data_IF_681983331117
#
_entry.id   IF_681983331117
#
_cell.length_a   1.000
_cell.length_b   1.000
_cell.length_c   1.000
_cell.angle_alpha   90.00
_cell.angle_beta   90.00
_cell.angle_gamma   90.00
#
_symmetry.space_group_name_H-M   'P 1'
#
loop_
_entity.id
_entity.type
_entity.pdbx_description
1 polymer ?
#
# COMPACT_ATOMS: atom_id res chain seq x y z
N UNK A 1 14.73 -60.03 -81.62
CA UNK A 1 15.05 -60.39 -79.76
C UNK A 1 15.12 -58.97 -79.41
N UNK A 2 13.87 -58.55 -79.73
CA UNK A 2 13.19 -58.14 -78.33
C UNK A 2 13.78 -57.45 -77.19
N UNK A 3 14.72 -57.39 -76.83
CA UNK A 3 15.78 -57.12 -75.84
C UNK A 3 16.21 -55.49 -75.44
N UNK A 4 16.32 -55.27 -76.71
CA UNK A 4 16.74 -53.20 -76.61
C UNK A 4 15.44 -52.53 -76.29
N UNK A 5 14.17 -52.57 -77.06
CA UNK A 5 12.86 -51.96 -76.81
C UNK A 5 12.71 -52.01 -75.29
N UNK A 6 12.88 -53.02 -74.79
CA UNK A 6 12.38 -53.01 -73.22
C UNK A 6 13.26 -52.63 -72.52
N UNK A 7 14.19 -52.45 -72.81
CA UNK A 7 15.39 -51.69 -71.60
C UNK A 7 15.38 -50.29 -72.22
N UNK A 8 15.24 -49.49 -73.12
CA UNK A 8 15.05 -48.50 -73.44
C UNK A 8 13.25 -47.62 -72.95
N UNK A 9 12.51 -48.37 -72.78
CA UNK A 9 11.33 -48.58 -72.14
C UNK A 9 11.40 -48.08 -70.99
N UNK A 10 12.18 -49.30 -69.90
CA UNK A 10 12.39 -49.22 -68.02
C UNK A 10 13.47 -48.16 -68.60
N UNK A 11 14.27 -47.22 -68.82
CA UNK A 11 14.97 -46.13 -69.02
C UNK A 11 13.90 -45.16 -69.27
N UNK A 12 13.32 -44.86 -69.94
CA UNK A 12 12.28 -43.89 -69.98
C UNK A 12 11.46 -43.85 -69.03
N UNK A 13 11.06 -45.15 -68.33
CA UNK A 13 9.80 -45.43 -67.09
C UNK A 13 11.37 -44.34 -66.06
N UNK A 14 12.52 -45.22 -65.81
CA UNK A 14 12.90 -44.67 -64.61
C UNK A 14 12.78 -43.36 -64.94
N UNK A 15 13.15 -42.70 -65.95
CA UNK A 15 13.65 -41.64 -66.22
C UNK A 15 12.59 -40.32 -65.85
N UNK A 16 11.17 -40.91 -65.96
CA UNK A 16 10.04 -40.28 -65.88
C UNK A 16 9.23 -40.30 -64.11
N UNK A 17 9.66 -41.82 -63.64
CA UNK A 17 9.57 -41.92 -62.02
C UNK A 17 10.57 -40.86 -61.46
N UNK A 18 11.88 -40.79 -61.61
CA UNK A 18 12.90 -39.46 -61.43
C UNK A 18 12.61 -38.22 -61.49
N UNK A 19 11.74 -38.01 -62.48
CA UNK A 19 11.68 -36.17 -62.86
C UNK A 19 9.97 -36.45 -61.90
N UNK A 20 9.24 -37.01 -61.96
CA UNK A 20 7.98 -36.95 -61.27
C UNK A 20 8.23 -36.94 -59.53
N UNK A 21 9.74 -37.65 -58.90
CA UNK A 21 9.89 -37.86 -57.75
C UNK A 21 10.76 -36.19 -57.09
N UNK A 22 11.32 -36.29 -58.26
CA UNK A 22 11.95 -34.80 -58.24
C UNK A 22 10.76 -33.04 -57.75
N UNK A 23 9.97 -33.35 -58.59
CA UNK A 23 9.11 -32.59 -58.60
C UNK A 23 8.39 -32.69 -57.43
N UNK A 24 7.87 -33.59 -57.12
CA UNK A 24 7.40 -33.70 -55.73
C UNK A 24 8.34 -33.72 -54.42
N UNK A 25 9.32 -33.91 -54.40
CA UNK A 25 10.09 -33.74 -52.97
C UNK A 25 10.29 -32.02 -53.84
N UNK A 26 10.28 -31.58 -54.45
CA UNK A 26 10.28 -30.06 -54.58
C UNK A 26 9.07 -28.97 -54.03
N UNK A 27 8.27 -29.57 -54.32
CA UNK A 27 6.94 -29.16 -54.02
C UNK A 27 6.86 -29.25 -52.25
N UNK A 28 7.13 -30.30 -51.73
CA UNK A 28 6.91 -30.32 -50.40
C UNK A 28 7.78 -29.74 -49.68
N UNK A 29 8.92 -29.70 -50.23
CA UNK A 29 9.99 -28.24 -49.70
C UNK A 29 9.54 -27.59 -49.71
N UNK A 30 9.04 -26.95 -50.87
CA UNK A 30 8.53 -25.71 -50.60
C UNK A 30 7.67 -24.94 -49.74
N UNK A 31 6.49 -26.14 -49.46
CA UNK A 31 5.54 -25.97 -48.38
C UNK A 31 5.84 -25.82 -46.59
N UNK A 32 7.42 -26.89 -46.86
CA UNK A 32 7.70 -26.74 -45.51
C UNK A 32 8.09 -25.24 -45.17
N UNK A 33 8.99 -24.90 -46.03
CA UNK A 33 9.37 -23.69 -45.76
C UNK A 33 8.62 -22.65 -45.58
N UNK A 34 7.65 -22.42 -46.38
CA UNK A 34 6.08 -21.41 -46.35
C UNK A 34 5.39 -21.73 -44.67
N UNK A 35 5.57 -23.62 -44.30
CA UNK A 35 4.88 -23.45 -42.70
C UNK A 35 6.06 -22.63 -41.55
N UNK A 36 7.30 -22.78 -42.15
CA UNK A 36 8.56 -22.33 -41.01
C UNK A 36 8.25 -21.10 -41.15
N UNK A 37 8.44 -20.25 -42.24
CA UNK A 37 8.10 -18.89 -42.38
C UNK A 37 6.43 -18.47 -41.71
N UNK A 38 5.46 -19.30 -41.31
CA UNK A 38 4.47 -18.37 -40.96
C UNK A 38 4.47 -19.08 -39.20
N UNK A 39 5.30 -20.43 -38.87
CA UNK A 39 5.38 -20.10 -37.82
C UNK A 39 6.42 -19.19 -36.81
N UNK A 40 7.42 -18.97 -37.75
CA UNK A 40 8.30 -17.72 -36.93
C UNK A 40 7.43 -16.40 -36.93
N UNK A 41 6.84 -16.21 -37.63
CA UNK A 41 5.52 -15.11 -38.16
C UNK A 41 4.78 -14.94 -36.37
N UNK A 42 4.16 -16.37 -36.06
CA UNK A 42 3.01 -16.21 -34.95
C UNK A 42 4.45 -16.50 -33.95
N UNK A 43 5.51 -16.71 -33.78
CA UNK A 43 6.15 -16.98 -32.43
C UNK A 43 6.98 -15.17 -32.32
N UNK A 44 7.27 -14.70 -33.09
CA UNK A 44 7.31 -12.91 -33.32
C UNK A 44 5.68 -12.35 -32.59
N UNK A 45 4.89 -12.59 -33.20
CA UNK A 45 3.60 -11.94 -32.54
C UNK A 45 3.03 -12.40 -31.51
N UNK A 46 3.34 -13.48 -30.70
CA UNK A 46 3.45 -14.02 -29.12
C UNK A 46 4.64 -13.32 -28.83
N UNK A 47 5.14 -13.36 -28.89
CA UNK A 47 6.56 -12.44 -28.40
C UNK A 47 6.07 -11.29 -27.47
N UNK A 48 5.49 -10.19 -28.92
CA UNK A 48 4.99 -8.63 -28.99
C UNK A 48 4.18 -9.10 -27.62
N UNK A 49 3.36 -10.29 -28.20
CA UNK A 49 1.38 -10.05 -26.80
C UNK A 49 2.01 -9.90 -25.37
N UNK A 50 2.86 -11.17 -25.36
CA UNK A 50 3.41 -11.07 -24.17
C UNK A 50 3.71 -9.84 -23.13
N UNK A 51 4.73 -9.16 -24.25
CA UNK A 51 5.80 -8.08 -23.79
C UNK A 51 4.27 -6.47 -23.95
N UNK A 52 2.87 -6.57 -24.50
CA UNK A 52 1.87 -5.81 -24.05
C UNK A 52 1.40 -6.37 -22.92
N UNK A 53 1.51 -7.00 -22.86
CA UNK A 53 0.35 -7.46 -21.75
C UNK A 53 1.15 -7.09 -20.20
N UNK A 54 2.45 -7.47 -20.33
CA UNK A 54 3.25 -7.32 -19.12
C UNK A 54 3.06 -5.88 -18.99
N UNK A 55 3.30 -4.67 -20.17
CA UNK A 55 2.94 -3.54 -20.00
C UNK A 55 1.89 -3.09 -18.98
N UNK A 56 0.67 -3.40 -19.41
CA UNK A 56 -0.86 -3.41 -19.48
C UNK A 56 -0.85 -3.79 -17.57
N UNK A 57 -0.18 -4.81 -17.46
CA UNK A 57 -0.21 -5.20 -15.85
C UNK A 57 0.63 -4.45 -15.26
N UNK A 58 1.87 -3.67 -15.32
CA UNK A 58 2.45 -2.62 -14.98
C UNK A 58 1.95 -1.58 -14.56
N UNK A 59 0.70 -0.96 -15.53
CA UNK A 59 0.16 0.19 -15.69
C UNK A 59 -0.96 -0.19 -14.53
N UNK A 60 -1.53 -0.85 -14.86
CA UNK A 60 -2.45 -1.30 -13.81
C UNK A 60 -2.72 -1.36 -11.94
N UNK A 61 -1.36 -1.84 -11.63
CA UNK A 61 -0.60 -1.74 -10.40
C UNK A 61 -0.59 -0.29 -9.71
N UNK A 62 -0.10 0.97 -10.82
CA UNK A 62 0.10 2.07 -10.76
C UNK A 62 -1.63 3.00 -10.30
N UNK A 63 -2.42 2.30 -10.74
CA UNK A 63 -3.56 2.63 -10.90
C UNK A 63 -4.71 2.58 -10.11
N UNK A 64 -4.35 1.30 -9.37
CA UNK A 64 -4.27 1.08 -8.12
C UNK A 64 -4.35 1.46 -6.98
N UNK A 65 -2.94 2.05 -6.86
CA UNK A 65 -2.39 2.91 -5.69
C UNK A 65 -2.91 4.37 -5.89
N UNK A 66 -2.92 4.94 -7.37
CA UNK A 66 -3.52 6.47 -7.40
C UNK A 66 -4.74 6.11 -7.26
N UNK A 67 -5.64 5.47 -7.34
CA UNK A 67 -6.99 5.36 -6.99
C UNK A 67 -7.09 5.67 -5.28
N UNK A 68 -6.32 4.56 -4.59
CA UNK A 68 -6.24 4.79 -2.92
C UNK A 68 -5.81 5.92 -2.61
N UNK A 69 -5.17 6.80 -3.05
CA UNK A 69 -3.99 7.96 -2.68
C UNK A 69 -5.55 8.85 -3.24
N UNK A 70 -5.74 9.06 -4.15
CA UNK A 70 -7.11 10.05 -4.56
C UNK A 70 -8.09 9.86 -3.88
N UNK A 71 -9.17 8.74 -3.83
CA UNK A 71 -9.84 8.37 -2.60
C UNK A 71 -9.49 9.11 -1.23
N UNK A 72 -8.55 8.62 -0.83
CA UNK A 72 -8.01 9.38 0.43
C UNK A 72 -7.92 11.14 0.26
N UNK A 73 -7.57 11.75 -0.18
CA UNK A 73 -7.45 12.81 -1.00
C UNK A 73 -8.91 13.61 -1.11
N UNK A 74 -10.11 13.22 -1.52
CA UNK A 74 -11.19 13.70 -1.62
C UNK A 74 -12.16 13.08 -0.55
N UNK A 75 -11.69 12.10 0.47
CA UNK A 75 -12.01 12.19 1.68
C UNK A 75 -11.87 13.37 2.71
N UNK A 76 -10.77 14.11 2.16
CA UNK A 76 -9.97 14.87 3.04
C UNK A 76 -10.49 16.61 2.82
N UNK A 77 -11.93 16.14 3.87
CA UNK A 77 -13.01 17.29 3.81
C UNK A 77 -11.97 18.41 4.64
N UNK A 78 -11.14 20.24 4.23
CA UNK A 78 -10.25 20.87 5.25
C UNK A 78 -11.43 21.78 5.71
N UNK A 79 -11.55 20.78 7.06
CA UNK A 79 -12.44 21.48 7.97
C UNK A 79 -11.54 22.37 8.56
N UNK A 80 -11.76 24.15 8.39
CA UNK A 80 -11.09 25.15 9.30
C UNK A 80 -11.76 25.24 10.26
N UNK A 81 -11.64 24.72 11.78
CA UNK A 81 -11.81 24.48 13.16
C UNK A 81 -10.89 25.43 13.89
N UNK A 82 -11.65 26.23 14.86
CA UNK A 82 -10.88 26.87 15.26
C UNK A 82 -10.78 26.17 16.60
N UNK A 83 -9.03 25.75 16.15
CA UNK A 83 -8.41 24.84 17.06
C UNK A 83 -7.75 25.62 18.12
N UNK A 84 -8.14 25.83 19.82
CA UNK A 84 -7.44 26.56 21.07
C UNK A 84 -5.99 25.85 20.66
N UNK A 85 -5.24 26.89 20.63
CA UNK A 85 -3.79 26.53 20.94
C UNK A 85 -2.92 27.16 21.84
N UNK A 86 -1.64 26.41 21.90
CA UNK A 86 -0.91 26.74 22.65
C UNK A 86 0.69 26.83 22.36
N UNK A 87 1.64 27.90 23.21
CA UNK A 87 2.78 27.64 22.86
C UNK A 87 3.68 26.75 24.08
N UNK A 88 4.33 25.87 23.66
CA UNK A 88 5.34 25.42 24.93
C UNK A 88 6.73 26.41 25.16
N UNK A 89 6.12 26.27 26.57
CA UNK A 89 7.07 27.86 27.38
C UNK A 89 8.50 26.53 28.12
N UNK A 90 8.61 25.32 28.44
CA UNK A 90 9.66 24.84 28.88
C UNK A 90 8.88 23.54 28.94
N UNK A 91 10.57 22.22 28.76
CA UNK A 91 9.56 20.79 28.69
C UNK A 91 11.14 20.48 29.91
N UNK A 92 10.47 19.51 30.56
CA UNK A 92 11.38 18.80 31.25
C UNK A 92 10.95 17.86 32.32
N UNK A 93 11.84 16.48 32.87
CA UNK A 93 11.17 15.31 33.41
C UNK A 93 9.80 15.00 32.82
N UNK A 94 9.88 14.46 31.55
CA UNK A 94 8.23 14.41 31.03
C UNK A 94 7.13 15.29 31.25
N UNK A 95 7.38 16.23 31.51
CA UNK A 95 6.16 17.40 31.95
C UNK A 95 6.98 18.91 31.33
N UNK A 96 5.36 19.01 30.77
CA UNK A 96 5.75 20.27 29.66
C UNK A 96 4.59 21.21 29.92
N UNK A 97 5.63 22.33 30.21
CA UNK A 97 4.54 23.69 30.43
C UNK A 97 3.86 24.74 29.50
N UNK A 98 2.97 24.70 29.07
CA UNK A 98 2.32 25.19 27.98
C UNK A 98 1.39 26.72 28.17
N UNK A 99 1.88 27.53 27.52
CA UNK A 99 0.85 28.99 27.29
C UNK A 99 -0.15 28.60 26.65
N UNK A 100 -1.12 29.40 27.29
CA UNK A 100 -2.75 29.31 26.14
C UNK A 100 -3.61 28.26 26.57
N UNK A 101 -4.21 27.23 26.14
CA UNK A 101 -4.93 26.24 26.27
C UNK A 101 -5.74 26.59 27.01
N UNK A 102 -6.39 28.17 27.05
CA UNK A 102 -7.46 28.36 27.67
C UNK A 102 -8.44 27.70 27.89
N UNK A 103 -9.29 26.74 26.76
CA UNK A 103 -10.74 25.95 26.71
C UNK A 103 -9.74 24.99 27.04
N UNK A 104 -8.92 24.43 27.87
CA UNK A 104 -8.30 22.88 27.74
C UNK A 104 -9.10 22.63 29.35
N UNK A 105 -9.36 21.39 29.27
CA UNK A 105 -9.79 20.66 30.80
C UNK A 105 -9.31 19.56 31.13
N UNK A 106 -9.28 19.97 32.73
CA UNK A 106 -8.01 18.78 33.07
C UNK A 106 -8.30 16.86 33.40
N UNK A 107 -7.35 15.95 32.38
CA UNK A 107 -7.52 15.10 32.22
C UNK A 107 -7.77 15.14 30.87
N UNK A 108 -7.74 16.02 29.75
CA UNK A 108 -7.65 16.11 28.49
C UNK A 108 -6.76 15.88 27.30
N UNK A 109 -6.60 15.15 26.84
CA UNK A 109 -5.46 14.95 25.30
C UNK A 109 -4.85 16.16 25.01
N UNK A 110 -3.98 16.54 24.91
CA UNK A 110 -3.16 18.01 23.37
C UNK A 110 -2.05 16.86 23.03
N UNK A 111 -2.55 17.40 22.00
CA UNK A 111 -1.47 16.99 20.77
C UNK A 111 0.10 17.89 20.56
N UNK A 112 1.44 18.22 20.59
CA UNK A 112 2.29 18.85 20.29
C UNK A 112 2.34 18.24 18.77
N UNK A 113 2.87 19.74 17.74
CA UNK A 113 3.41 19.95 17.02
C UNK A 113 3.95 18.59 16.07
N UNK A 114 4.70 18.01 16.72
CA UNK A 114 5.38 16.71 16.59
C UNK A 114 4.50 15.34 16.09
N UNK A 115 3.60 15.67 16.94
CA UNK A 115 2.98 14.28 16.83
C UNK A 115 2.70 13.75 18.73
N UNK A 116 3.49 13.45 19.71
CA UNK A 116 3.25 13.42 21.10
C UNK A 116 2.22 13.71 21.55
N UNK A 117 1.48 13.35 22.54
CA UNK A 117 0.30 13.37 23.31
C UNK A 117 0.59 13.19 24.38
N UNK A 118 0.39 14.36 25.07
CA UNK A 118 0.12 14.66 26.41
C UNK A 118 -0.91 14.57 27.38
N UNK A 119 -1.03 14.84 28.85
CA UNK A 119 -2.35 14.96 29.45
C UNK A 119 -2.45 15.91 30.39
N UNK A 120 -2.92 16.74 30.08
CA UNK A 120 -3.37 18.09 30.98
C UNK A 120 -3.45 17.93 31.67
N UNK A 121 -2.81 18.37 33.48
CA UNK A 121 -3.15 17.72 34.55
C UNK A 121 -3.42 18.85 35.30
N UNK A 122 -2.60 20.04 35.43
CA UNK A 122 -2.78 21.03 36.33
C UNK A 122 -2.99 22.57 35.64
N UNK A 123 -4.15 22.80 35.82
CA UNK A 123 -4.24 24.23 35.05
C UNK A 123 -4.44 25.23 35.45
N UNK A 124 -2.99 26.08 35.81
CA UNK A 124 -2.69 27.34 36.14
C UNK A 124 -3.64 28.62 35.44
N UNK A 125 -3.47 29.89 35.96
CA UNK A 125 -3.71 31.08 35.46
C UNK A 125 -3.05 31.72 34.69
N UNK A 126 -1.98 31.06 33.90
CA UNK A 126 -0.92 31.62 33.06
C UNK A 126 -0.82 30.68 32.09
N UNK A 127 -0.56 29.16 32.56
CA UNK A 127 0.19 27.94 32.25
C UNK A 127 -0.87 26.68 32.36
N UNK A 128 -0.82 25.49 31.54
CA UNK A 128 -1.26 23.98 31.56
C UNK A 128 0.35 23.35 31.92
N UNK A 129 0.15 22.49 32.53
CA UNK A 129 0.74 21.56 33.28
C UNK A 129 0.33 20.60 32.58
N UNK A 130 1.54 19.68 31.58
CA UNK A 130 0.95 18.74 30.87
C UNK A 130 2.06 17.77 31.05
N UNK A 131 1.77 16.04 31.19
CA UNK A 131 2.36 15.33 30.78
C UNK A 131 2.57 14.58 29.96
N UNK A 132 3.82 14.35 29.28
CA UNK A 132 3.91 14.07 27.89
C UNK A 132 4.10 12.34 28.23
N UNK A 133 3.55 11.70 27.28
CA UNK A 133 2.96 10.07 27.38
C UNK A 133 3.93 9.62 25.85
N UNK A 134 5.16 10.07 25.74
CA UNK A 134 6.20 9.68 25.02
C UNK A 134 7.75 10.47 25.92
N UNK A 135 8.83 9.94 25.33
CA UNK A 135 9.59 10.45 25.45
C UNK A 135 9.67 12.13 25.01
N UNK A 136 9.86 12.97 25.67
CA UNK A 136 9.40 14.53 25.24
C UNK A 136 10.98 14.89 24.55
N UNK A 137 12.31 14.58 24.01
CA UNK A 137 13.11 14.94 23.36
C UNK A 137 13.26 15.77 22.75
N UNK A 138 11.92 15.47 21.30
CA UNK A 138 11.87 16.24 20.54
C UNK A 138 11.18 17.14 20.20
N UNK A 139 10.31 17.57 21.53
CA UNK A 139 9.75 18.91 21.54
C UNK A 139 10.35 20.40 22.04
N UNK A 140 10.49 20.73 21.50
CA UNK A 140 11.31 22.41 21.64
C UNK A 140 10.23 23.64 22.27
N UNK A 141 10.59 24.24 23.11
CA UNK A 141 10.24 25.48 23.57
C UNK A 141 9.86 26.50 22.03
N UNK A 142 8.50 26.86 22.44
CA UNK A 142 8.15 27.83 21.23
C UNK A 142 7.40 26.70 20.50
N UNK A 143 7.17 25.39 20.45
CA UNK A 143 6.97 24.65 19.62
C UNK A 143 5.35 24.79 20.28
N UNK A 144 4.07 24.33 19.22
CA UNK A 144 2.79 24.64 18.95
C UNK A 144 2.05 23.40 19.96
N UNK A 145 1.11 23.31 20.41
CA UNK A 145 0.49 22.27 21.02
C UNK A 145 -1.14 22.59 20.86
N UNK A 146 -1.98 21.58 20.42
CA UNK A 146 -3.60 21.76 20.39
C UNK A 146 -4.09 20.91 21.08
N UNK A 147 -5.54 21.45 21.66
CA UNK A 147 -6.61 20.71 22.36
C UNK A 147 -6.87 19.51 21.48
N UNK A 148 -7.19 17.95 22.33
CA UNK A 148 -7.72 17.04 20.97
C UNK A 148 -9.58 17.15 21.54
N UNK A 149 -10.21 18.33 22.17
CA UNK A 149 -11.67 17.94 22.86
C UNK A 149 -11.77 17.04 23.61
N UNK A 150 -11.05 16.06 24.00
CA UNK A 150 -11.21 14.54 24.15
C UNK A 150 -10.20 14.83 25.70
N UNK A 151 -11.20 13.97 26.76
CA UNK A 151 -10.62 13.74 27.78
C UNK A 151 -10.46 12.38 27.71
N UNK A 152 -8.99 12.19 28.51
CA UNK A 152 -8.54 10.73 27.99
C UNK A 152 -9.05 9.76 27.77
N UNK A 153 -8.89 9.26 26.74
CA UNK A 153 -10.00 7.86 26.56
C UNK A 153 -8.75 7.23 25.72
N UNK A 154 -9.08 5.71 25.45
CA UNK A 154 -8.73 4.67 24.78
C UNK A 154 -9.40 4.02 24.00
N UNK A 155 -8.95 3.94 22.61
CA UNK A 155 -9.75 2.76 21.92
C UNK A 155 -10.01 1.47 22.59
N UNK A 156 -11.14 0.80 22.28
CA UNK A 156 -11.55 -0.84 23.13
C UNK A 156 -11.88 -2.01 22.17
N UNK A 157 -11.22 -2.96 21.74
CA UNK A 157 -11.70 -3.83 20.78
C UNK A 157 -11.76 -5.07 21.17
N UNK A 158 -12.13 -6.02 21.30
CA UNK A 158 -11.75 -7.66 21.51
C UNK A 158 -10.42 -8.01 20.64
N UNK A 159 -10.29 -7.50 19.18
CA UNK A 159 -8.65 -7.39 18.71
C UNK A 159 -7.41 -6.74 19.37
N UNK A 160 -7.42 -6.51 21.00
CA UNK A 160 -6.61 -6.68 21.47
C UNK A 160 -5.93 -7.82 21.63
N UNK A 161 -6.73 -8.28 22.04
CA UNK A 161 -6.53 -10.17 22.75
C UNK A 161 -5.16 -10.56 22.28
N UNK A 162 -4.29 -11.03 23.26
CA UNK A 162 -2.93 -11.37 22.26
C UNK A 162 -2.01 -10.73 21.34
N UNK A 163 -2.60 -9.12 21.78
CA UNK A 163 -1.56 -8.01 20.82
C UNK A 163 -0.60 -7.54 22.10
N UNK A 164 0.84 -7.09 22.02
CA UNK A 164 1.68 -6.20 22.38
C UNK A 164 1.31 -4.79 22.30
N UNK A 165 0.43 -3.82 23.02
CA UNK A 165 0.15 -2.23 23.34
C UNK A 165 1.16 -1.38 24.12
N UNK A 166 1.02 -0.15 23.73
CA UNK A 166 1.68 0.67 24.74
C UNK A 166 0.52 1.19 25.85
N UNK A 167 0.10 2.70 26.30
CA UNK A 167 -0.25 2.90 27.11
C UNK A 167 -1.86 3.70 26.47
N UNK A 168 -1.22 3.99 25.07
CA UNK A 168 -2.23 4.73 24.20
C UNK A 168 -3.09 3.61 23.37
N UNK A 169 -3.00 2.92 23.49
CA UNK A 169 -3.56 1.32 22.95
C UNK A 169 -3.30 1.01 21.47
N UNK A 170 -1.80 1.93 21.34
CA UNK A 170 -0.93 1.48 19.76
C UNK A 170 -0.39 0.17 19.82
N UNK A 171 -0.56 -0.68 19.18
CA UNK A 171 0.34 -1.90 19.20
C UNK A 171 1.61 -1.51 18.75
N UNK A 172 2.82 -2.09 19.68
CA UNK A 172 4.51 -1.95 19.61
C UNK A 172 4.96 -3.56 19.11
N UNK A 173 3.93 -4.63 19.10
CA UNK A 173 4.27 -5.85 17.74
C UNK A 173 4.66 -6.08 17.12
N UNK A 174 4.61 -4.88 16.05
CA UNK A 174 5.05 -4.75 14.30
C UNK A 174 3.86 -5.09 13.50
N UNK A 175 2.70 -5.28 14.43
CA UNK A 175 1.55 -5.67 13.63
C UNK A 175 1.18 -4.80 13.17
N UNK A 176 -0.52 -5.07 12.18
CA UNK A 176 -1.13 -3.85 12.01
C UNK A 176 -1.71 -3.29 12.99
N UNK A 177 -2.55 -2.20 12.45
CA UNK A 177 -3.34 -1.25 13.55
C UNK A 177 -4.47 -2.11 13.46
N UNK A 178 -4.87 -1.85 15.30
CA UNK A 178 -6.19 -2.27 15.66
C UNK A 178 -7.30 -1.09 15.26
N UNK A 179 -8.11 -1.59 14.41
CA UNK A 179 -9.52 -0.86 14.20
C UNK A 179 -10.29 -0.82 14.94
N UNK A 180 -10.38 0.15 16.10
CA UNK A 180 -11.90 0.34 16.86
C UNK A 180 -12.83 1.12 16.44
N UNK A 181 -14.10 0.32 17.18
CA UNK A 181 -15.41 1.78 16.92
C UNK A 181 -15.83 2.20 18.33
N UNK A 182 -14.81 1.52 18.83
CA UNK A 182 -15.38 2.05 20.00
C UNK A 182 -14.08 2.52 20.88
N UNK A 183 -14.82 3.76 21.96
CA UNK A 183 -13.72 4.29 22.85
C UNK A 183 -14.12 4.18 24.23
N UNK A 184 -13.53 4.38 25.25
CA UNK A 184 -13.55 4.18 26.62
C UNK A 184 -12.62 4.93 27.35
N UNK A 185 -13.32 5.97 28.27
CA UNK A 185 -12.40 7.04 28.98
C UNK A 185 -12.00 5.96 30.22
N UNK A 186 -10.14 6.25 29.82
CA UNK A 186 -9.20 5.92 30.90
C UNK A 186 -9.86 6.07 32.82
N UNK A 187 -10.29 7.17 32.75
CA UNK A 187 -10.59 7.57 34.46
C UNK A 187 -12.34 7.53 34.16
N UNK A 188 -12.96 6.51 35.02
CA UNK A 188 -14.26 6.49 35.30
C UNK A 188 -14.67 5.84 36.25
N UNK A 189 -15.64 6.89 37.01
CA UNK A 189 -16.29 6.24 38.59
C UNK A 189 -16.47 4.60 38.63
N UNK A 190 -15.97 4.04 39.22
CA UNK A 190 -16.39 2.86 39.67
C UNK A 190 -17.97 2.55 39.65
N UNK A 191 -18.99 1.99 39.04
CA UNK A 191 -19.88 1.35 39.13
C UNK A 191 -20.71 1.55 40.51
N UNK A 192 -21.35 1.85 40.98
CA UNK A 192 -22.19 1.87 42.51
C UNK A 192 -22.64 0.40 42.74
N UNK A 193 -22.26 -0.48 43.29
CA UNK A 193 -22.53 -1.59 43.71
C UNK A 193 -23.78 -1.25 44.57
N UNK A 194 -24.85 -1.66 44.73
CA UNK A 194 -26.07 -1.50 45.57
C UNK A 194 -26.09 -3.16 46.03
#
# INVERSE_FOLDING_TARGET
>A
MFSNEWKENLLSLSDLLDNKKHKILKTIRNSEELREGALEQLEKVRACLRKVEMEADQFRVNDEISKIICERIEQYNIKVNIVNTGTVLQVGDDIARIYGLDEVMAGELVEFEEGTIGIALNLELNNVGVVLMSDGLMIQEGSSVKITERIAHIPVNEAYLGRVINALAKPIDGQEEILSSKSRLIEFSPRNQI
#
